data_IF_939408897505
#
_entry.id   IF_939408897505
#
_cell.length_a   1.000
_cell.length_b   1.000
_cell.length_c   1.000
_cell.angle_alpha   90.00
_cell.angle_beta   90.00
_cell.angle_gamma   90.00
#
_symmetry.space_group_name_H-M   'P 1'
#
loop_
_entity.id
_entity.type
_entity.pdbx_description
1 polymer ?
#
# COMPACT_ATOMS: atom_id res chain seq x y z
N UNK A 1 8.38 -15.12 -8.76
CA UNK A 1 9.15 -14.26 -7.64
C UNK A 1 9.48 -13.22 -8.04
N UNK A 2 10.83 -12.93 -8.93
CA UNK A 2 11.84 -11.91 -9.34
C UNK A 2 10.44 -10.62 -9.73
N UNK A 3 10.26 -11.51 -10.98
CA UNK A 3 9.38 -10.58 -12.37
C UNK A 3 7.85 -10.67 -10.99
N UNK A 4 7.46 -10.79 -10.35
CA UNK A 4 5.94 -10.48 -9.39
C UNK A 4 6.15 -9.22 -8.67
N UNK A 5 7.08 -9.50 -7.89
CA UNK A 5 7.77 -8.28 -6.94
C UNK A 5 8.19 -7.27 -8.00
N UNK A 6 9.10 -7.59 -8.89
CA UNK A 6 9.37 -6.46 -10.10
C UNK A 6 8.23 -5.46 -10.68
N UNK A 7 7.11 -6.04 -10.61
CA UNK A 7 5.56 -5.56 -11.49
C UNK A 7 5.08 -4.93 -10.15
N UNK A 8 5.18 -5.24 -8.95
CA UNK A 8 4.54 -4.54 -7.72
C UNK A 8 5.29 -3.59 -7.48
N UNK A 9 6.42 -3.34 -7.71
CA UNK A 9 6.89 -2.33 -7.40
C UNK A 9 7.23 -1.09 -8.30
N UNK A 10 7.13 -1.46 -10.00
CA UNK A 10 7.10 -0.69 -10.68
C UNK A 10 6.02 0.01 -10.73
N UNK A 11 4.76 -0.81 -10.39
CA UNK A 11 3.53 -0.29 -10.00
C UNK A 11 3.77 1.01 -8.76
N UNK A 12 4.34 0.54 -7.65
CA UNK A 12 4.14 1.24 -6.71
C UNK A 12 4.87 2.86 -6.88
N UNK A 13 6.49 2.27 -7.45
CA UNK A 13 6.84 3.69 -7.74
C UNK A 13 6.87 4.40 -9.04
N UNK A 14 6.09 3.53 -10.26
CA UNK A 14 5.65 3.63 -11.73
C UNK A 14 7.24 3.69 -12.28
N UNK A 15 7.35 3.15 -13.67
CA UNK A 15 8.26 3.45 -14.29
C UNK A 15 8.63 4.73 -14.23
N UNK A 16 9.88 5.18 -14.96
CA UNK A 16 10.48 6.17 -14.65
C UNK A 16 9.90 8.16 -15.74
N UNK A 17 9.00 7.35 -16.45
CA UNK A 17 8.43 7.78 -17.79
C UNK A 17 7.26 8.45 -16.84
N UNK A 18 6.68 7.83 -15.86
CA UNK A 18 5.70 8.61 -15.11
C UNK A 18 5.78 9.01 -13.78
N UNK A 19 6.58 9.78 -13.25
CA UNK A 19 6.61 9.99 -11.90
C UNK A 19 5.70 10.41 -10.84
N UNK A 20 5.05 11.70 -11.82
CA UNK A 20 3.84 12.25 -11.36
C UNK A 20 2.19 11.46 -10.77
N UNK A 21 2.39 10.56 -11.63
CA UNK A 21 1.24 8.70 -11.22
C UNK A 21 2.00 8.03 -10.20
N UNK A 22 3.35 8.00 -9.76
CA UNK A 22 3.58 7.34 -8.76
C UNK A 22 2.98 7.25 -7.66
N UNK A 23 2.32 6.79 -6.77
CA UNK A 23 1.58 6.45 -5.51
C UNK A 23 2.01 7.53 -4.65
N UNK A 24 3.04 8.23 -3.73
CA UNK A 24 3.53 9.06 -2.95
C UNK A 24 3.07 9.95 -4.35
N UNK A 25 3.17 10.76 -4.89
CA UNK A 25 2.61 11.91 -5.94
C UNK A 25 1.24 12.26 -5.96
N UNK A 26 0.52 11.13 -6.12
CA UNK A 26 -0.99 10.82 -6.01
C UNK A 26 -1.69 10.81 -4.95
N UNK A 27 -0.98 10.61 -3.55
CA UNK A 27 -1.59 10.57 -2.38
C UNK A 27 -0.95 12.36 -2.07
N UNK A 28 0.21 12.88 -2.57
CA UNK A 28 0.27 14.23 -2.23
C UNK A 28 -0.40 15.18 -3.07
N UNK A 29 -1.43 15.08 -4.21
CA UNK A 29 -1.92 15.34 -4.74
C UNK A 29 -3.28 15.85 -4.10
N UNK A 30 -3.83 14.15 -3.57
CA UNK A 30 -4.86 14.43 -2.51
C UNK A 30 -4.70 15.35 -0.89
N UNK A 31 -3.18 15.34 -0.41
CA UNK A 31 -2.85 16.12 0.90
C UNK A 31 -3.29 17.54 -0.06
N UNK A 32 -2.83 17.73 -1.24
CA UNK A 32 -2.95 19.01 -1.96
C UNK A 32 -4.65 19.41 -1.92
N UNK A 33 -5.04 18.39 -2.46
CA UNK A 33 -6.86 18.10 -2.57
C UNK A 33 -7.53 19.08 -1.11
N UNK A 34 -7.07 18.31 0.24
CA UNK A 34 -7.84 18.22 1.23
C UNK A 34 -7.20 19.33 2.32
N UNK A 35 -6.23 20.58 1.24
CA UNK A 35 -5.81 21.94 1.90
C UNK A 35 -4.59 21.64 2.60
N UNK A 36 -3.47 20.82 2.32
CA UNK A 36 -2.37 21.07 2.83
C UNK A 36 -1.47 21.65 1.60
N UNK A 37 -0.57 22.54 2.12
CA UNK A 37 0.33 23.31 1.30
C UNK A 37 1.52 22.06 1.31
N UNK A 38 2.75 22.81 0.21
CA UNK A 38 3.86 22.16 0.41
C UNK A 38 4.72 22.25 1.36
N UNK A 39 5.22 20.74 2.04
CA UNK A 39 5.95 20.77 3.13
C UNK A 39 5.30 21.03 4.64
N UNK A 40 3.79 21.13 4.94
CA UNK A 40 2.84 20.79 5.49
C UNK A 40 3.06 19.46 6.08
N UNK A 41 3.19 18.56 5.29
CA UNK A 41 3.17 17.24 5.34
C UNK A 41 4.94 16.95 6.38
N UNK A 42 5.21 17.87 6.03
CA UNK A 42 6.45 17.36 7.21
C UNK A 42 7.02 17.27 8.25
N UNK A 43 5.76 18.88 9.13
CA UNK A 43 5.38 19.37 10.29
C UNK A 43 4.30 18.38 10.94
N UNK A 44 3.99 17.20 10.06
CA UNK A 44 3.39 16.64 10.88
C UNK A 44 3.39 15.51 12.04
N UNK A 45 3.44 15.35 13.16
CA UNK A 45 4.35 14.99 14.27
C UNK A 45 3.78 13.09 13.62
N UNK A 46 4.48 11.92 13.49
CA UNK A 46 4.20 10.72 13.29
C UNK A 46 3.88 10.07 14.16
N UNK A 47 1.90 9.44 14.75
CA UNK A 47 2.02 9.10 15.43
C UNK A 47 2.99 7.68 15.77
N UNK A 48 3.07 7.24 17.38
CA UNK A 48 3.96 6.63 17.93
C UNK A 48 3.40 5.15 17.23
N UNK A 49 2.26 4.80 16.99
CA UNK A 49 1.37 3.68 16.83
C UNK A 49 2.02 3.63 15.18
N UNK A 50 1.79 4.57 14.28
CA UNK A 50 2.01 4.58 13.47
C UNK A 50 3.71 4.31 12.66
N UNK A 51 4.64 5.00 13.70
CA UNK A 51 5.76 4.85 13.84
C UNK A 51 6.02 3.31 13.65
N UNK A 52 5.55 2.74 14.67
CA UNK A 52 5.52 1.19 15.31
C UNK A 52 5.20 0.04 14.04
N UNK A 53 4.25 0.67 13.55
CA UNK A 53 3.15 -0.53 11.83
C UNK A 53 4.42 -0.26 11.48
N UNK A 54 4.67 1.47 11.02
CA UNK A 54 5.98 1.42 9.37
C UNK A 54 7.30 0.60 9.93
N UNK A 55 8.11 0.40 10.92
CA UNK A 55 9.12 0.12 11.70
C UNK A 55 9.07 -1.41 11.87
N UNK A 56 7.61 -2.23 12.35
CA UNK A 56 7.75 -3.64 12.36
C UNK A 56 7.55 -3.76 11.14
N UNK A 57 7.06 -3.40 9.69
CA UNK A 57 7.08 -4.33 7.80
C UNK A 57 8.05 -3.97 7.95
N UNK A 58 8.81 -2.76 7.76
CA UNK A 58 10.26 -2.63 7.72
C UNK A 58 10.71 -3.63 8.04
N UNK A 59 11.22 -4.49 9.24
CA UNK A 59 12.16 -4.97 10.07
C UNK A 59 11.81 -6.53 9.62
N UNK A 60 10.33 -6.91 9.25
CA UNK A 60 10.18 -8.12 8.60
C UNK A 60 9.97 -8.01 7.02
N UNK A 61 10.81 -6.89 6.21
CA UNK A 61 11.29 -6.94 5.09
C UNK A 61 12.67 -7.64 5.02
N UNK A 62 13.37 -7.63 6.25
CA UNK A 62 14.94 -8.04 6.77
C UNK A 62 14.72 -9.51 7.07
N UNK A 63 14.03 -9.90 7.52
CA UNK A 63 13.61 -11.38 8.08
C UNK A 63 13.57 -12.33 6.51
N UNK A 64 12.77 -13.05 6.73
CA UNK A 64 12.60 -14.43 5.67
C UNK A 64 12.09 -13.80 5.00
N UNK A 65 12.18 -14.27 3.10
CA UNK A 65 11.15 -14.19 2.18
C UNK A 65 9.69 -14.24 2.44
N UNK A 66 9.67 -15.05 3.39
CA UNK A 66 7.78 -15.62 3.36
C UNK A 66 7.47 -14.41 4.51
N UNK A 67 8.26 -14.15 4.97
CA UNK A 67 7.86 -13.08 6.09
C UNK A 67 7.70 -11.70 5.30
N UNK A 68 8.20 -11.11 4.97
CA UNK A 68 8.14 -10.18 3.55
C UNK A 68 7.02 -10.16 2.69
N UNK A 69 6.72 -11.50 2.49
CA UNK A 69 5.56 -11.57 1.69
C UNK A 69 4.08 -11.26 2.84
N UNK A 70 4.01 -12.21 3.99
CA UNK A 70 3.32 -12.10 5.10
C UNK A 70 3.04 -10.30 5.57
N UNK A 71 4.04 -9.57 5.55
CA UNK A 71 4.19 -8.30 5.15
C UNK A 71 3.21 -7.19 4.75
N UNK A 72 3.89 -7.77 3.09
CA UNK A 72 3.15 -6.55 2.28
C UNK A 72 1.45 -7.29 1.98
N UNK A 73 1.20 -8.98 1.75
CA UNK A 73 0.25 -9.13 1.00
C UNK A 73 -0.94 -9.28 2.15
N UNK A 74 -1.00 -10.22 3.35
CA UNK A 74 -1.90 -10.16 4.33
C UNK A 74 -2.05 -9.04 5.31
N UNK A 75 -0.89 -8.51 5.79
CA UNK A 75 -0.66 -7.41 6.61
C UNK A 75 -1.14 -5.92 6.36
N UNK A 76 -1.29 -6.07 4.77
CA UNK A 76 -1.26 -4.75 4.08
C UNK A 76 -2.43 -4.75 2.71
N UNK A 77 -1.70 -5.20 1.72
CA UNK A 77 -2.58 -5.13 0.58
C UNK A 77 -4.24 -5.80 0.46
N UNK A 78 -3.89 -6.94 1.18
CA UNK A 78 -5.40 -7.40 1.13
C UNK A 78 -6.43 -6.94 2.03
N UNK A 79 -6.21 -5.54 2.65
CA UNK A 79 -7.17 -4.68 3.59
C UNK A 79 -7.86 -3.94 2.86
N UNK A 80 -6.68 -3.23 1.87
CA UNK A 80 -7.02 -2.15 1.18
C UNK A 80 -8.16 -2.07 -0.06
N UNK A 81 -8.63 -2.92 -0.84
CA UNK A 81 -9.83 -3.46 -1.41
C UNK A 81 -10.66 -3.35 -0.48
N UNK A 82 -10.98 -3.30 0.90
CA UNK A 82 -12.12 -3.72 1.63
C UNK A 82 -12.28 -2.26 2.83
N UNK A 83 -11.32 -1.85 2.74
CA UNK A 83 -11.34 -0.59 3.53
C UNK A 83 -11.54 0.64 2.92
N UNK A 84 -11.06 0.68 1.68
CA UNK A 84 -10.73 2.15 0.62
C UNK A 84 -12.01 2.41 0.41
N UNK A 85 -12.95 1.12 -0.18
CA UNK A 85 -14.58 2.08 -0.95
C UNK A 85 -15.39 2.50 0.28
N UNK A 86 -14.71 2.11 1.43
CA UNK A 86 -15.40 3.02 2.61
C UNK A 86 -15.41 4.43 2.96
N UNK A 87 -13.80 4.51 2.80
CA UNK A 87 -13.59 5.50 2.95
C UNK A 87 -13.76 6.74 2.12
N UNK A 88 -13.63 6.35 0.49
CA UNK A 88 -13.88 6.89 -0.43
C UNK A 88 -15.17 7.90 -0.39
N UNK A 89 -16.01 6.84 0.20
CA UNK A 89 -17.77 7.09 0.47
C UNK A 89 -17.39 8.03 1.35
N UNK A 90 -17.10 7.94 2.06
CA UNK A 90 -17.02 9.01 3.52
C UNK A 90 -16.28 10.33 3.12
N UNK A 91 -15.72 10.07 2.33
CA UNK A 91 -14.72 11.71 1.80
C UNK A 91 -15.44 11.85 1.27
N UNK A 92 -16.01 11.68 -0.22
CA UNK A 92 -16.96 11.96 -1.33
C UNK A 92 -18.29 12.73 -0.59
N UNK A 93 -19.19 11.91 0.34
CA UNK A 93 -20.43 12.79 1.34
C UNK A 93 -19.46 13.51 2.47
N UNK A 94 -18.33 14.46 2.70
CA UNK A 94 -17.76 14.91 3.81
C UNK A 94 -16.90 16.47 2.46
N UNK A 95 -16.83 16.07 1.76
CA UNK A 95 -15.63 17.35 1.41
C UNK A 95 -16.11 17.01 -0.43
N UNK A 96 -15.88 18.74 -0.45
CA UNK A 96 -16.27 18.96 -2.03
C UNK A 96 -15.07 19.15 -2.50
N UNK A 97 -14.30 17.75 -3.19
CA UNK A 97 -12.76 17.48 -3.37
C UNK A 97 -13.24 17.34 -5.05
N UNK A 98 -11.74 18.13 -5.60
CA UNK A 98 -11.59 17.37 -7.35
C UNK A 98 -11.79 15.94 -7.70
N UNK A 99 -12.96 15.27 -8.03
CA UNK A 99 -12.73 13.66 -8.19
C UNK A 99 -10.84 13.06 -8.57
N UNK A 100 -10.00 13.72 -9.03
CA UNK A 100 -8.70 13.93 -9.45
C UNK A 100 -8.14 13.69 -7.92
N UNK A 101 -8.57 14.10 -7.15
CA UNK A 101 -7.79 14.00 -5.45
C UNK A 101 -7.97 12.53 -5.18
N UNK A 102 -8.88 11.83 -5.61
CA UNK A 102 -9.62 10.77 -5.44
C UNK A 102 -8.39 9.89 -5.54
N UNK A 103 -7.42 9.85 -7.14
CA UNK A 103 -7.28 8.77 -7.31
C UNK A 103 -6.45 7.71 -7.29
N UNK A 104 -5.57 8.93 -6.10
CA UNK A 104 -4.90 7.36 -5.06
C UNK A 104 -5.80 6.26 -4.55
N UNK A 105 -6.61 6.50 -4.34
CA UNK A 105 -7.19 5.73 -3.75
C UNK A 105 -8.66 4.42 -4.41
N UNK A 106 -8.61 4.84 -5.48
CA UNK A 106 -9.64 4.45 -6.53
C UNK A 106 -8.48 3.64 -6.97
N UNK A 107 -6.96 3.85 -7.74
CA UNK A 107 -6.02 3.03 -7.92
C UNK A 107 -6.13 1.68 -6.97
N UNK A 108 -5.89 2.13 -5.99
CA UNK A 108 -5.38 0.90 -5.39
C UNK A 108 -6.77 0.10 -4.64
N UNK A 109 -7.99 0.64 -4.74
CA UNK A 109 -9.01 -0.33 -4.81
C UNK A 109 -8.98 -1.40 -5.79
N UNK A 110 -8.41 -0.68 -6.58
CA UNK A 110 -8.73 -1.75 -8.64
C UNK A 110 -7.48 -2.45 -8.45
N UNK A 111 -6.33 -1.89 -8.18
CA UNK A 111 -4.63 -2.56 -8.24
C UNK A 111 -4.18 -3.43 -7.35
N UNK A 112 -4.80 -3.65 -5.74
CA UNK A 112 -4.57 -3.85 -5.08
C UNK A 112 -5.66 -5.54 -4.67
N UNK A 113 -6.45 -5.45 -5.44
CA UNK A 113 -7.10 -7.63 -5.68
C UNK A 113 -5.95 -7.85 -6.47
N UNK A 114 -5.55 -6.82 -7.40
CA UNK A 114 -4.61 -8.27 -8.23
C UNK A 114 -3.28 -8.48 -7.67
N UNK A 115 -2.34 -7.58 -7.06
CA UNK A 115 -1.60 -7.50 -6.05
C UNK A 115 -1.54 -8.89 -4.97
N UNK A 116 -3.03 -8.70 -4.29
CA UNK A 116 -3.86 -9.47 -2.93
C UNK A 116 -3.41 -10.85 -3.91
N UNK A 117 -4.05 -11.06 -4.86
CA UNK A 117 -4.09 -12.33 -5.68
C UNK A 117 -2.53 -13.15 -5.99
N UNK A 118 -1.97 -11.95 -6.73
CA UNK A 118 -0.14 -12.57 -6.89
C UNK A 118 -0.09 -12.78 -5.85
N UNK A 119 0.25 -12.26 -4.59
CA UNK A 119 0.78 -12.28 -3.39
C UNK A 119 0.51 -13.59 -2.53
N UNK A 120 -0.59 -14.04 -2.58
CA UNK A 120 -1.55 -15.27 -2.43
C UNK A 120 -1.30 -16.49 -2.82
N UNK A 121 -1.00 -16.73 -4.25
CA UNK A 121 -0.64 -17.56 -5.45
C UNK A 121 0.97 -17.64 -4.98
N UNK A 122 1.75 -16.61 -4.18
CA UNK A 122 3.16 -16.99 -3.78
C UNK A 122 3.19 -17.54 -2.38
N UNK A 123 2.28 -17.05 -1.65
CA UNK A 123 2.55 -17.79 -0.07
C UNK A 123 1.87 -19.41 -0.17
N UNK A 124 0.67 -19.77 -0.93
CA UNK A 124 0.27 -21.04 -1.24
C UNK A 124 1.47 -21.57 -1.95
N UNK A 125 2.08 -20.99 -3.16
CA UNK A 125 3.23 -22.26 -3.74
C UNK A 125 3.94 -22.82 -3.04
N UNK A 126 4.35 -21.67 -1.57
CA UNK A 126 5.48 -21.64 -1.04
C UNK A 126 5.44 -22.33 0.35
N UNK A 127 4.80 -21.84 0.88
CA UNK A 127 4.27 -21.96 2.69
C UNK A 127 3.31 -23.51 2.42
N UNK A 128 4.01 -24.07 2.33
CA UNK A 128 4.10 -25.60 2.48
C UNK A 128 4.34 -26.71 3.61
N UNK A 129 5.03 -25.88 4.40
CA UNK A 129 5.38 -26.21 5.42
C UNK A 129 5.04 -25.51 6.78
N UNK A 130 4.55 -26.49 7.76
CA UNK A 130 4.31 -25.88 9.15
C UNK A 130 5.30 -24.51 9.35
N UNK A 131 6.48 -25.06 9.37
CA UNK A 131 7.79 -24.12 9.94
C UNK A 131 7.58 -22.94 8.55
N UNK A 132 7.23 -22.84 7.51
CA UNK A 132 6.57 -22.00 6.49
C UNK A 132 5.44 -20.69 6.58
N UNK A 133 4.86 -21.67 6.97
CA UNK A 133 3.60 -20.57 7.46
C UNK A 133 3.22 -20.75 8.82
N UNK A 134 4.06 -20.64 9.81
CA UNK A 134 4.96 -20.07 10.98
C UNK A 134 5.38 -18.73 11.04
N UNK A 135 6.18 -18.74 9.74
CA UNK A 135 7.19 -17.61 9.41
C UNK A 135 6.19 -16.45 8.78
N UNK A 136 4.94 -16.70 8.57
CA UNK A 136 4.14 -15.72 7.70
C UNK A 136 3.44 -15.12 9.16
N UNK A 137 4.14 -13.56 9.30
CA UNK A 137 3.66 -13.31 10.39
C UNK A 137 2.87 -11.82 10.02
#
# INVERSE_FOLDING_TARGET
MRRLLTDILADEYMRPQNFERSHPALYRRFLRAVGFGEGDWDQVPLPPATRAFVQLHLDMTLGSWLEALGAVGPGHEWAIPLMFPRLVQGLERSLQLDPAGLEYFHLHISLDVEHGRVLEESLLRWATTAEGQAEIR
#
